data_IF_215022450533
#
_entry.id   IF_215022450533
#
_cell.length_a   1.000
_cell.length_b   1.000
_cell.length_c   1.000
_cell.angle_alpha   90.00
_cell.angle_beta   90.00
_cell.angle_gamma   90.00
#
_symmetry.space_group_name_H-M   'P 1'
#
loop_
_entity.id
_entity.type
_entity.pdbx_description
1 polymer ?
#
# COMPACT_ATOMS: atom_id res chain seq x y z
N UNK A 1 56.65 -25.33 2.70
CA UNK A 1 55.98 -24.97 2.33
C UNK A 1 54.47 -24.74 2.90
N UNK A 2 54.60 -23.48 3.85
CA UNK A 2 53.47 -23.19 4.60
C UNK A 2 52.64 -21.68 3.70
N UNK A 3 51.64 -21.92 3.56
CA UNK A 3 50.61 -20.67 2.38
C UNK A 3 50.20 -19.86 3.74
N UNK A 4 50.63 -18.51 3.58
CA UNK A 4 49.61 -17.58 5.02
C UNK A 4 48.63 -17.62 4.30
N UNK A 5 47.51 -17.95 4.73
CA UNK A 5 45.81 -17.72 4.61
C UNK A 5 45.11 -16.37 5.37
N UNK A 6 45.91 -15.75 5.89
CA UNK A 6 45.81 -14.45 6.84
C UNK A 6 44.98 -13.20 6.35
N UNK A 7 45.02 -12.94 5.15
CA UNK A 7 44.66 -11.64 4.67
C UNK A 7 42.67 -11.59 4.23
N UNK A 8 42.64 -13.08 4.11
CA UNK A 8 41.51 -12.79 3.72
C UNK A 8 39.96 -13.23 4.80
N UNK A 9 41.18 -13.50 5.98
CA UNK A 9 39.96 -13.79 7.15
C UNK A 9 39.43 -12.15 7.60
N UNK A 10 40.70 -11.32 7.46
CA UNK A 10 40.02 -9.95 8.18
C UNK A 10 39.12 -9.31 7.41
N UNK A 11 39.46 -9.47 6.07
CA UNK A 11 38.29 -8.37 5.10
C UNK A 11 37.02 -9.00 5.40
N UNK A 12 36.71 -10.72 5.18
CA UNK A 12 35.54 -10.86 5.51
C UNK A 12 34.69 -10.92 6.65
N UNK A 13 35.24 -10.54 8.01
CA UNK A 13 34.62 -10.16 9.29
C UNK A 13 34.18 -9.03 8.83
N UNK A 14 35.40 -7.96 8.36
CA UNK A 14 35.02 -5.64 8.46
C UNK A 14 33.72 -5.78 7.62
N UNK A 15 33.19 -6.81 6.47
CA UNK A 15 32.43 -7.18 5.34
C UNK A 15 31.00 -7.33 5.99
N UNK A 16 31.12 -8.51 7.00
CA UNK A 16 29.94 -8.81 7.72
C UNK A 16 29.57 -8.15 8.50
N UNK A 17 30.46 -7.31 9.49
CA UNK A 17 29.89 -5.84 10.42
C UNK A 17 29.38 -5.43 9.66
N UNK A 18 30.08 -4.53 8.49
CA UNK A 18 29.03 -3.32 8.15
C UNK A 18 27.46 -3.95 7.50
N UNK A 19 27.39 -5.19 6.89
CA UNK A 19 25.94 -5.73 6.12
C UNK A 19 25.09 -5.38 7.83
N UNK A 20 25.94 -6.16 8.91
CA UNK A 20 24.97 -5.72 10.16
C UNK A 20 24.49 -5.00 10.61
N UNK A 21 25.47 -3.68 10.58
CA UNK A 21 25.24 -2.24 10.76
C UNK A 21 24.34 -1.65 10.26
N UNK A 22 23.98 -1.92 9.26
CA UNK A 22 23.44 -1.64 7.93
C UNK A 22 22.07 -2.04 8.43
N UNK A 23 21.96 -3.43 8.14
CA UNK A 23 20.69 -4.46 8.72
C UNK A 23 20.05 -3.53 9.79
N UNK A 24 20.69 -3.36 10.98
CA UNK A 24 20.60 -2.95 12.54
C UNK A 24 20.03 -1.56 12.62
N UNK A 25 20.31 -0.19 11.45
CA UNK A 25 20.32 0.90 11.41
C UNK A 25 18.73 0.49 10.34
N UNK A 26 18.68 -0.20 9.13
CA UNK A 26 17.44 0.14 8.81
C UNK A 26 16.37 -0.29 9.32
N UNK A 27 16.29 -1.79 10.29
CA UNK A 27 15.61 -2.01 11.15
C UNK A 27 14.95 -0.97 12.48
N UNK A 28 16.27 -0.18 12.70
CA UNK A 28 16.08 0.84 14.00
C UNK A 28 15.06 1.61 13.54
N UNK A 29 15.28 2.58 11.97
CA UNK A 29 15.01 3.36 11.58
C UNK A 29 13.37 2.71 11.28
N UNK A 30 13.31 1.65 10.81
CA UNK A 30 11.52 1.31 10.31
C UNK A 30 10.53 1.30 11.58
N UNK A 31 11.41 0.92 13.28
CA UNK A 31 11.16 0.53 14.16
C UNK A 31 10.70 2.30 14.63
N UNK A 32 11.30 3.35 14.20
CA UNK A 32 11.19 4.29 14.96
C UNK A 32 9.53 5.12 13.77
N UNK A 33 9.98 4.83 12.54
CA UNK A 33 8.86 4.61 11.77
C UNK A 33 7.27 4.54 11.99
N UNK A 34 7.83 3.10 12.57
CA UNK A 34 6.41 2.59 13.11
C UNK A 34 5.58 2.84 14.03
N UNK A 35 6.87 3.51 15.56
CA UNK A 35 6.46 3.86 16.72
C UNK A 35 5.85 5.41 16.51
N UNK A 36 5.89 6.19 15.43
CA UNK A 36 5.80 7.72 15.40
C UNK A 36 4.13 7.60 14.75
N UNK A 37 4.15 6.29 13.79
CA UNK A 37 2.93 6.62 13.23
C UNK A 37 2.19 6.00 14.02
N UNK A 38 2.37 4.89 14.88
CA UNK A 38 1.43 4.73 15.53
C UNK A 38 0.90 5.37 16.24
N UNK A 39 1.47 6.21 16.84
CA UNK A 39 1.00 7.92 17.93
C UNK A 39 0.66 8.40 17.59
N UNK A 40 1.10 8.98 16.39
CA UNK A 40 0.38 9.85 15.55
C UNK A 40 -1.06 9.58 15.57
N UNK A 41 -1.50 7.88 14.66
CA UNK A 41 -2.79 7.62 14.58
C UNK A 41 -3.83 7.29 15.84
N UNK A 42 -2.97 7.36 16.65
CA UNK A 42 -3.61 7.09 18.92
C UNK A 42 -4.33 8.20 18.57
N UNK A 43 -3.38 9.40 18.35
CA UNK A 43 -3.60 10.34 18.37
C UNK A 43 -4.80 10.92 18.01
N UNK A 44 -5.19 10.97 16.42
CA UNK A 44 -5.96 11.44 15.48
C UNK A 44 -6.98 10.30 15.91
N UNK A 45 -6.97 9.20 16.31
CA UNK A 45 -8.21 8.19 16.56
C UNK A 45 -9.09 8.79 17.60
N UNK A 46 -8.30 9.34 18.74
CA UNK A 46 -8.72 9.80 20.16
C UNK A 46 -9.06 11.28 20.20
N UNK A 47 -9.07 11.63 19.35
CA UNK A 47 -9.54 13.66 19.09
C UNK A 47 -11.40 13.18 18.69
N UNK A 48 -11.77 14.49 19.40
CA UNK A 48 -13.02 14.44 19.51
C UNK A 48 -13.97 14.27 17.55
N UNK A 49 -13.45 14.87 16.80
CA UNK A 49 -13.68 15.10 15.67
C UNK A 49 -13.78 14.34 14.69
N UNK A 50 -12.86 13.26 15.03
CA UNK A 50 -13.03 12.08 14.61
C UNK A 50 -13.61 10.94 15.86
N UNK A 51 -14.94 10.56 15.01
CA UNK A 51 -16.21 9.39 16.40
C UNK A 51 -15.28 8.91 16.42
N UNK A 52 -14.17 8.89 17.98
CA UNK A 52 -13.85 7.54 18.78
C UNK A 52 -13.71 6.52 18.07
N UNK A 53 -12.74 5.48 17.43
CA UNK A 53 -12.89 4.30 16.64
C UNK A 53 -11.73 3.84 15.93
N UNK A 54 -11.83 2.94 15.48
CA UNK A 54 -10.19 2.17 14.65
C UNK A 54 -10.42 2.21 13.52
N UNK A 55 -11.09 3.41 13.35
CA UNK A 55 -11.05 3.41 11.06
C UNK A 55 -11.59 2.91 10.70
N UNK A 56 -10.63 2.30 9.24
CA UNK A 56 -10.77 1.65 8.50
C UNK A 56 -10.28 0.38 9.10
N UNK A 57 -9.66 0.24 9.87
CA UNK A 57 -9.75 -1.34 10.99
C UNK A 57 -10.47 -1.69 11.09
N UNK A 58 -11.54 -0.59 11.37
CA UNK A 58 -12.49 -1.34 12.07
C UNK A 58 -13.62 -2.53 11.37
N UNK A 59 -13.51 -2.61 10.13
CA UNK A 59 -13.93 -4.12 9.29
C UNK A 59 -13.08 -5.40 9.66
N UNK A 60 -12.14 -5.29 10.32
CA UNK A 60 -10.85 -6.53 10.80
C UNK A 60 -11.97 -6.98 12.11
N UNK A 61 -11.76 -5.94 13.29
CA UNK A 61 -12.49 -5.66 14.77
C UNK A 61 -13.44 -6.00 14.48
N UNK A 62 -14.37 -5.59 14.23
CA UNK A 62 -15.87 -5.84 13.87
C UNK A 62 -16.55 -7.18 13.30
N UNK A 63 -15.66 -7.80 12.50
CA UNK A 63 -15.77 -8.93 11.53
C UNK A 63 -15.04 -9.93 12.78
N UNK A 64 -13.84 -10.06 13.37
CA UNK A 64 -13.94 -10.86 14.27
C UNK A 64 -14.60 -10.85 15.16
N UNK A 65 -15.21 -9.82 16.24
CA UNK A 65 -15.50 -9.86 16.90
C UNK A 65 -17.10 -10.32 17.01
N UNK A 66 -17.81 -10.13 15.70
CA UNK A 66 -19.03 -11.14 15.26
C UNK A 66 -18.99 -12.31 15.13
N UNK A 67 -18.11 -12.61 14.51
CA UNK A 67 -17.64 -14.06 14.93
C UNK A 67 -17.20 -15.54 15.67
N UNK A 68 -16.31 -14.12 16.83
CA UNK A 68 -15.70 -14.80 18.33
C UNK A 68 -17.47 -15.01 19.25
N UNK A 69 -18.42 -13.94 19.06
CA UNK A 69 -19.80 -14.35 19.78
C UNK A 69 -20.50 -14.80 18.95
N UNK A 70 -20.23 -15.64 17.86
CA UNK A 70 -21.34 -16.47 16.98
C UNK A 70 -22.32 -15.69 16.47
N UNK A 71 -22.21 -14.37 15.98
CA UNK A 71 -23.04 -13.18 14.88
C UNK A 71 -22.42 -13.40 13.78
N UNK A 72 -23.28 -12.73 13.15
CA UNK A 72 -23.39 -13.13 11.40
C UNK A 72 -22.69 -11.60 11.29
N UNK A 73 -21.12 -11.81 10.76
CA UNK A 73 -20.66 -10.57 10.40
C UNK A 73 -21.48 -9.44 9.50
N UNK A 74 -21.92 -9.89 8.81
CA UNK A 74 -22.83 -9.26 7.53
C UNK A 74 -24.00 -8.76 7.60
N UNK A 75 -24.78 -8.95 9.06
CA UNK A 75 -25.96 -9.01 9.31
C UNK A 75 -25.92 -7.25 10.04
N UNK A 76 -25.97 -6.42 9.09
CA UNK A 76 -26.01 -4.97 8.70
C UNK A 76 -26.67 -4.18 7.40
N UNK A 77 -27.50 -3.69 7.20
CA UNK A 77 -27.60 -2.76 5.84
C UNK A 77 -26.48 -1.87 5.22
N UNK A 78 -25.76 -2.77 3.73
CA UNK A 78 -25.03 -1.73 3.46
C UNK A 78 -25.30 -0.14 3.00
N UNK A 79 -24.62 0.32 3.39
CA UNK A 79 -24.56 1.80 2.54
C UNK A 79 -23.27 2.50 1.74
N UNK A 80 -23.21 3.43 0.88
CA UNK A 80 -21.61 4.02 0.44
C UNK A 80 -20.93 4.07 1.10
N UNK A 81 -21.42 4.49 2.65
CA UNK A 81 -20.31 4.86 3.54
C UNK A 81 -19.83 3.07 4.68
N UNK A 82 -20.68 2.26 4.27
CA UNK A 82 -20.95 0.52 5.22
C UNK A 82 -20.46 -0.78 3.74
N UNK A 83 -19.52 -0.30 3.45
CA UNK A 83 -18.93 -1.69 2.42
C UNK A 83 -18.22 -2.49 3.02
N UNK A 84 -18.52 -3.68 3.45
CA UNK A 84 -17.31 -4.62 4.45
C UNK A 84 -16.48 -5.29 3.50
N UNK A 85 -15.36 -5.21 4.24
CA UNK A 85 -14.21 -6.78 3.46
C UNK A 85 -14.15 -7.76 3.17
N UNK A 86 -13.81 -8.68 2.59
CA UNK A 86 -14.02 -9.54 2.84
C UNK A 86 -13.69 -10.66 4.06
N UNK A 87 -14.43 -11.89 4.55
CA UNK A 87 -14.37 -12.21 5.57
C UNK A 87 -12.96 -12.69 5.74
N UNK A 88 -12.12 -12.76 5.22
CA UNK A 88 -10.81 -13.87 5.79
C UNK A 88 -9.82 -11.86 6.58
N UNK A 89 -10.54 -10.55 6.26
CA UNK A 89 -9.98 -9.72 7.63
C UNK A 89 -10.09 -10.23 8.66
N UNK A 90 -11.04 -10.87 9.07
CA UNK A 90 -11.01 -11.35 10.63
C UNK A 90 -9.81 -11.48 11.06
N UNK A 91 -9.38 -12.80 10.30
CA UNK A 91 -7.81 -13.26 11.15
C UNK A 91 -6.87 -12.40 11.03
N UNK A 92 -6.74 -10.99 10.36
CA UNK A 92 -6.07 -9.28 11.26
C UNK A 92 -6.84 -8.75 12.32
N UNK A 93 -8.13 -9.25 12.34
CA UNK A 93 -8.18 -8.18 14.07
C UNK A 93 -8.63 -9.12 14.81
N UNK A 94 -8.71 -10.83 14.68
CA UNK A 94 -8.47 -11.28 16.18
C UNK A 94 -7.38 -11.12 16.88
N UNK A 95 -5.64 -11.13 16.69
CA UNK A 95 -5.10 -10.70 17.75
C UNK A 95 -5.64 -9.00 18.81
N UNK A 96 -6.20 -8.36 18.17
CA UNK A 96 -6.43 -7.29 18.09
C UNK A 96 -7.85 -6.96 19.23
N UNK A 97 -8.83 -7.77 19.10
CA UNK A 97 -10.42 -8.26 19.58
C UNK A 97 -10.12 -7.40 21.16
N UNK A 98 -9.56 -7.60 22.36
CA UNK A 98 -9.60 -7.30 23.55
C UNK A 98 -8.75 -6.25 23.39
N UNK A 99 -8.30 -5.32 22.39
CA UNK A 99 -7.58 -3.90 22.70
C UNK A 99 -8.61 -2.61 22.43
N UNK A 100 -8.88 -1.48 23.04
CA UNK A 100 -9.52 -0.61 22.87
C UNK A 100 -9.49 -0.21 21.37
N UNK A 101 -10.26 0.31 20.28
CA UNK A 101 -10.34 0.14 19.15
C UNK A 101 -8.98 1.22 18.97
N UNK A 102 -9.41 2.50 19.38
CA UNK A 102 -8.02 3.69 18.83
C UNK A 102 -6.81 2.58 18.60
N UNK A 103 -6.29 1.98 20.09
CA UNK A 103 -4.66 1.19 20.41
C UNK A 103 -4.75 0.75 19.25
N UNK A 104 -5.88 -0.38 19.29
CA UNK A 104 -5.58 -1.23 18.01
C UNK A 104 -5.42 -1.41 16.82
N UNK A 105 -6.30 -0.02 15.95
CA UNK A 105 -5.98 0.68 14.85
C UNK A 105 -4.74 1.16 14.87
N UNK A 106 -3.94 2.15 16.07
CA UNK A 106 -2.97 2.55 16.21
C UNK A 106 -1.34 1.40 16.05
N UNK A 107 -1.60 0.26 16.74
CA UNK A 107 -0.47 -0.84 16.63
C UNK A 107 -0.36 -1.36 14.89
N UNK A 108 -1.96 -1.27 14.53
CA UNK A 108 -2.02 -2.03 13.32
C UNK A 108 -1.13 -0.97 12.24
N UNK A 109 -1.81 0.11 12.35
CA UNK A 109 -0.92 1.14 11.69
C UNK A 109 0.01 1.26 11.64
N UNK A 110 0.51 1.42 12.94
CA UNK A 110 2.38 1.60 13.01
C UNK A 110 2.85 0.23 12.43
N UNK A 111 2.65 -1.11 12.87
CA UNK A 111 3.17 -2.11 12.23
C UNK A 111 2.98 -2.08 10.93
N UNK A 112 2.07 -1.41 9.93
CA UNK A 112 2.35 -1.47 8.35
C UNK A 112 3.27 -0.53 8.27
N UNK A 113 3.37 1.26 8.70
CA UNK A 113 4.11 1.44 8.26
C UNK A 113 5.87 1.27 8.36
N UNK A 114 5.94 0.69 9.67
CA UNK A 114 6.61 0.40 9.59
C UNK A 114 7.58 -1.07 9.06
N UNK A 115 7.05 -1.84 8.54
CA UNK A 115 7.00 -2.90 7.74
C UNK A 115 7.06 -2.11 6.40
N UNK A 116 6.79 -1.39 6.43
CA UNK A 116 6.64 -0.48 4.69
C UNK A 116 8.11 0.23 4.59
N UNK A 117 8.93 1.21 5.59
CA UNK A 117 10.02 1.49 5.69
C UNK A 117 10.87 0.79 5.49
N UNK A 118 10.74 -0.52 6.59
CA UNK A 118 11.84 -1.66 6.27
C UNK A 118 12.30 -1.84 5.04
N UNK A 119 10.82 -2.63 4.42
CA UNK A 119 10.75 -2.75 2.94
C UNK A 119 11.55 -1.94 1.84
N UNK A 120 11.72 -0.48 1.92
CA UNK A 120 12.08 0.76 1.95
C UNK A 120 13.76 0.96 1.62
N UNK A 121 13.99 0.31 2.90
CA UNK A 121 15.60 0.41 3.32
C UNK A 121 16.05 -0.44 2.26
N UNK A 122 15.48 -1.43 2.65
CA UNK A 122 16.20 -3.01 2.38
C UNK A 122 16.28 -2.92 0.97
N UNK A 123 15.10 -2.35 -0.02
CA UNK A 123 15.49 -2.19 -1.14
C UNK A 123 16.75 -0.90 -1.46
N UNK A 124 17.19 -0.52 -0.92
CA UNK A 124 18.48 0.40 -1.25
C UNK A 124 17.91 1.69 -1.87
N UNK A 125 16.28 1.99 -2.04
CA UNK A 125 15.45 3.13 -2.77
C UNK A 125 15.27 3.78 -1.60
N UNK A 126 15.89 4.27 -0.36
CA UNK A 126 15.92 5.59 0.94
C UNK A 126 15.13 6.47 0.60
N UNK A 127 15.17 6.93 -0.86
CA UNK A 127 14.41 8.41 -0.99
C UNK A 127 12.76 7.94 -1.22
N UNK A 128 12.31 6.63 -1.33
CA UNK A 128 11.09 6.11 -1.50
C UNK A 128 10.68 6.25 0.04
N UNK A 129 11.11 7.08 1.52
CA UNK A 129 10.68 6.97 2.51
C UNK A 129 10.21 8.29 2.82
N UNK A 130 10.03 9.22 1.10
CA UNK A 130 9.16 10.79 0.88
C UNK A 130 7.39 10.73 0.83
N UNK A 131 6.95 8.83 1.12
CA UNK A 131 6.47 8.50 1.07
C UNK A 131 5.04 8.75 2.03
N UNK A 132 5.95 8.96 3.19
CA UNK A 132 5.36 9.05 4.85
C UNK A 132 5.22 10.74 5.06
N UNK A 133 5.58 11.67 3.94
CA UNK A 133 5.05 12.68 3.72
C UNK A 133 3.77 13.51 2.72
N UNK A 134 3.85 12.11 2.04
CA UNK A 134 2.25 12.16 1.22
C UNK A 134 1.14 12.53 1.72
N UNK A 135 0.01 13.40 0.85
CA UNK A 135 -1.23 13.77 1.76
C UNK A 135 -1.78 11.99 1.02
N UNK A 136 -1.41 11.06 0.45
CA UNK A 136 -2.28 9.78 0.39
C UNK A 136 -1.47 8.82 1.72
N UNK A 137 -0.64 9.24 2.28
CA UNK A 137 -0.12 8.39 3.70
C UNK A 137 -0.55 8.97 4.80
N UNK A 138 -0.58 10.20 4.84
CA UNK A 138 -1.17 11.25 5.98
C UNK A 138 -2.86 10.80 6.10
N UNK A 139 -3.20 10.71 5.09
CA UNK A 139 -4.94 10.51 4.64
C UNK A 139 -4.94 9.06 5.72
N UNK A 140 -4.55 8.23 5.45
CA UNK A 140 -4.32 6.78 5.42
C UNK A 140 -4.06 6.85 7.12
N UNK A 141 -3.26 7.72 7.46
CA UNK A 141 -2.70 7.34 9.17
C UNK A 141 -3.88 7.97 9.69
N UNK A 142 -4.82 8.93 9.22
CA UNK A 142 -5.58 9.71 9.95
C UNK A 142 -7.14 8.44 10.43
N UNK A 143 -7.26 7.65 9.40
CA UNK A 143 -8.28 6.65 8.99
C UNK A 143 -8.13 5.04 9.28
N UNK A 144 -6.69 5.19 9.79
CA UNK A 144 -6.08 3.92 10.21
C UNK A 144 -6.25 2.80 8.65
N UNK A 145 -6.16 3.34 7.68
CA UNK A 145 -6.32 2.78 6.57
C UNK A 145 -5.13 1.52 6.06
N UNK A 146 -5.53 0.77 5.12
CA UNK A 146 -4.45 -0.70 4.69
C UNK A 146 -3.51 -0.30 3.88
N UNK A 147 -3.67 0.64 3.46
CA UNK A 147 -2.46 1.15 2.31
C UNK A 147 -1.00 1.06 2.47
N UNK A 148 -0.62 1.47 3.37
CA UNK A 148 0.51 0.99 3.93
C UNK A 148 1.53 -0.24 4.17
N UNK A 149 0.36 -1.23 4.48
CA UNK A 149 0.70 -2.59 4.32
C UNK A 149 0.38 -3.50 2.98
N UNK A 150 -0.34 -2.82 2.28
CA UNK A 150 -0.89 -3.08 0.72
C UNK A 150 0.61 -2.82 0.01
N UNK A 151 1.33 -1.71 0.44
CA UNK A 151 2.62 -0.94 -0.32
C UNK A 151 3.27 -1.98 -0.13
N UNK A 152 3.43 -1.93 1.23
CA UNK A 152 4.73 -2.70 2.07
C UNK A 152 4.69 -4.54 1.37
N UNK A 153 3.32 -4.89 0.87
CA UNK A 153 3.89 -6.37 0.21
C UNK A 153 4.35 -6.10 -1.15
N UNK A 154 4.84 -4.97 -1.51
CA UNK A 154 5.65 -5.02 -2.97
C UNK A 154 6.86 -5.36 -2.32
N UNK A 155 7.02 -5.54 -0.91
CA UNK A 155 9.11 -5.65 -0.81
C UNK A 155 8.39 -7.13 0.00
N UNK A 156 7.71 -7.61 0.68
CA UNK A 156 7.27 -8.60 1.09
C UNK A 156 6.22 -9.29 0.31
N UNK A 157 6.33 -9.90 -1.00
CA UNK A 157 5.55 -11.03 -1.86
C UNK A 157 5.12 -11.97 -1.37
N UNK A 158 4.98 -12.42 0.13
CA UNK A 158 4.48 -13.67 0.39
C UNK A 158 3.45 -13.04 1.19
N UNK A 159 3.30 -11.54 1.57
CA UNK A 159 1.87 -10.61 1.88
C UNK A 159 0.86 -10.21 0.61
N UNK A 160 1.21 -10.09 -1.26
CA UNK A 160 0.62 -10.00 -1.75
C UNK A 160 -0.48 -10.20 -2.27
N UNK A 161 -0.37 -11.83 -2.40
CA UNK A 161 -1.69 -12.57 -2.62
C UNK A 161 -2.73 -12.90 -1.59
N UNK A 162 -2.09 -12.59 -0.46
CA UNK A 162 -3.04 -12.55 0.70
C UNK A 162 -3.91 -11.21 1.18
N UNK A 163 -3.03 -9.78 0.55
CA UNK A 163 -4.12 -8.62 0.56
C UNK A 163 -5.20 -8.53 -0.31
N UNK A 164 -4.49 -9.39 -1.49
CA UNK A 164 -6.05 -9.29 -2.40
C UNK A 164 -7.33 -9.90 -1.79
N UNK A 165 -7.23 -11.21 -0.58
CA UNK A 165 -8.06 -11.50 -0.06
C UNK A 165 -8.85 -10.70 0.64
N UNK A 166 -8.07 -9.11 1.41
CA UNK A 166 -8.94 -8.23 2.06
C UNK A 166 -9.17 -7.21 1.56
N UNK A 167 -8.35 -6.73 0.74
CA UNK A 167 -8.79 -5.56 -0.39
C UNK A 167 -8.75 -5.06 -1.45
N UNK A 168 -9.22 -6.28 -2.31
CA UNK A 168 -8.77 -6.73 -4.00
C UNK A 168 -8.64 -5.48 -4.35
N UNK A 169 -9.30 -4.42 -4.78
CA UNK A 169 -8.98 -3.61 -5.39
C UNK A 169 -7.99 -2.83 -5.72
N UNK A 170 -7.50 -2.61 -4.35
CA UNK A 170 -5.78 -1.69 -4.18
C UNK A 170 -4.81 -2.92 -3.57
N UNK A 171 -4.91 -4.21 -3.25
CA UNK A 171 -4.23 -5.26 -3.46
C UNK A 171 -3.71 -5.69 -4.35
N UNK A 172 -4.34 -5.88 -5.36
CA UNK A 172 -4.45 -6.26 -6.69
C UNK A 172 -3.52 -5.98 -7.85
N UNK A 173 -3.20 -4.27 -7.64
CA UNK A 173 -2.44 -3.93 -8.33
C UNK A 173 -0.82 -4.21 -8.00
N UNK A 174 -0.62 -4.33 -6.95
CA UNK A 174 0.67 -4.50 -6.28
C UNK A 174 0.92 -6.31 -6.35
N UNK A 175 -0.48 -7.07 -5.96
CA UNK A 175 -0.08 -8.14 -5.99
C UNK A 175 0.45 -8.88 -7.21
N UNK A 176 -0.35 -8.38 -8.83
CA UNK A 176 -0.16 -8.81 -10.01
C UNK A 176 1.91 -8.94 -10.41
N UNK A 177 2.33 -7.85 -9.34
CA UNK A 177 3.81 -7.53 -9.95
C UNK A 177 5.10 -8.38 -8.99
N UNK A 178 3.90 -9.14 -7.59
CA UNK A 178 4.80 -9.84 -6.80
C UNK A 178 4.16 -11.13 -6.54
N UNK A 179 3.37 -11.70 -7.23
CA UNK A 179 2.68 -13.41 -6.97
C UNK A 179 4.31 -14.44 -6.76
N UNK A 180 3.98 -14.96 -5.72
CA UNK A 180 4.67 -16.03 -5.33
C UNK A 180 4.33 -17.39 -5.17
N UNK A 181 4.89 -18.40 -5.56
CA UNK A 181 3.73 -19.63 -5.25
C UNK A 181 3.79 -20.09 -3.59
N UNK A 182 4.92 -19.46 -2.79
CA UNK A 182 4.65 -19.43 -1.37
C UNK A 182 3.22 -18.49 -0.65
N UNK A 183 3.46 -17.01 -1.62
CA UNK A 183 2.34 -15.84 -1.58
C UNK A 183 0.80 -16.72 -1.54
N UNK A 184 0.81 -17.16 -2.98
CA UNK A 184 -0.10 -17.90 -3.41
C UNK A 184 -0.57 -18.84 -2.72
N UNK A 185 -0.16 -20.04 -1.69
CA UNK A 185 -0.40 -21.11 -1.00
C UNK A 185 -0.63 -20.59 0.26
N UNK A 186 -0.26 -19.55 0.90
CA UNK A 186 -0.54 -19.06 1.72
C UNK A 186 -1.97 -18.18 2.13
N UNK A 187 -2.21 -17.72 0.90
CA UNK A 187 -3.52 -17.01 0.67
C UNK A 187 -4.72 -18.09 0.64
N UNK A 188 -4.03 -18.97 -0.07
CA UNK A 188 -5.32 -20.23 -0.38
C UNK A 188 -5.59 -20.98 0.46
N UNK A 189 -4.67 -21.14 1.81
CA UNK A 189 -4.74 -21.76 2.84
C UNK A 189 -5.61 -20.60 3.85
N UNK A 190 -5.54 -19.41 3.97
CA UNK A 190 -6.34 -18.08 4.25
C UNK A 190 -7.62 -18.46 3.85
N UNK A 191 -7.90 -18.46 2.69
CA UNK A 191 -9.47 -18.56 1.89
C UNK A 191 -10.03 -19.85 2.24
N UNK A 192 -9.09 -20.80 2.36
CA UNK A 192 -9.88 -22.30 2.92
C UNK A 192 -10.04 -21.75 4.07
N UNK A 193 -9.69 -21.80 5.14
CA UNK A 193 -9.86 -21.47 6.38
C UNK A 193 -11.34 -20.39 6.96
N UNK A 194 -11.06 -19.33 5.88
CA UNK A 194 -12.24 -18.56 5.89
C UNK A 194 -13.87 -19.09 5.36
N UNK A 195 -13.62 -19.70 4.31
CA UNK A 195 -14.70 -20.75 3.78
C UNK A 195 -15.13 -21.90 5.22
N UNK A 196 -14.06 -22.40 5.47
CA UNK A 196 -14.55 -23.03 6.71
C UNK A 196 -15.36 -22.80 7.98
N UNK A 197 -14.91 -21.54 7.72
CA UNK A 197 -15.99 -20.34 9.22
C UNK A 197 -17.30 -19.93 8.80
N UNK A 198 -17.24 -19.81 7.27
CA UNK A 198 -18.25 -18.66 7.12
C UNK A 198 -18.41 -19.48 5.73
N UNK A 199 -18.96 -20.42 4.73
CA UNK A 199 -19.31 -20.93 3.45
C UNK A 199 -19.72 -19.74 3.24
N UNK A 200 -20.41 -19.13 2.91
CA UNK A 200 -21.49 -18.44 2.66
C UNK A 200 -21.26 -17.01 1.86
N UNK A 201 -19.70 -16.78 2.82
CA UNK A 201 -19.18 -15.25 3.21
C UNK A 201 -19.20 -14.51 1.69
N UNK A 202 -18.39 -14.96 0.70
CA UNK A 202 -18.40 -14.47 -0.70
C UNK A 202 -19.63 -14.27 -1.39
N UNK A 203 -20.69 -15.03 -1.21
CA UNK A 203 -21.86 -14.11 -1.97
C UNK A 203 -22.42 -13.39 -0.72
N UNK A 204 -22.68 -13.47 0.44
CA UNK A 204 -22.83 -12.09 1.34
C UNK A 204 -22.51 -10.65 1.35
N UNK A 205 -20.35 -10.91 0.89
CA UNK A 205 -19.91 -9.89 0.80
C UNK A 205 -19.98 -9.39 -0.48
N UNK A 206 -20.42 -9.76 -1.75
CA UNK A 206 -20.84 -9.92 -2.87
C UNK A 206 -21.68 -8.82 -3.08
N UNK A 207 -22.98 -9.19 -2.53
CA UNK A 207 -24.51 -8.79 -2.56
C UNK A 207 -24.17 -7.44 -1.62
N UNK A 208 -22.99 -6.88 -0.56
CA UNK A 208 -23.09 -5.86 0.19
C UNK A 208 -21.78 -4.87 -0.42
N UNK A 209 -21.44 -5.09 -1.71
CA UNK A 209 -20.39 -4.26 -2.98
C UNK A 209 -21.14 -2.76 -3.48
N UNK A 210 -22.68 -3.09 -3.89
CA UNK A 210 -23.42 -2.71 -5.03
C UNK A 210 -22.91 -1.49 -4.59
N UNK A 211 -23.20 -0.57 -3.52
CA UNK A 211 -23.28 1.00 -3.03
C UNK A 211 -21.57 1.41 -3.10
N UNK A 212 -20.91 0.35 -3.17
CA UNK A 212 -19.56 0.94 -3.29
C UNK A 212 -18.67 2.36 -3.83
N UNK A 213 -18.85 3.49 -3.01
CA UNK A 213 -18.28 4.42 -3.80
C UNK A 213 -16.80 4.31 -4.07
N UNK A 214 -17.12 4.46 -5.84
CA UNK A 214 -15.46 4.52 -6.49
C UNK A 214 -15.53 5.43 -7.59
N UNK A 215 -14.01 5.50 -7.59
CA UNK A 215 -13.55 6.32 -9.35
C UNK A 215 -12.66 5.04 -9.71
N UNK A 216 -13.02 4.67 -11.33
CA UNK A 216 -11.62 4.12 -12.12
C UNK A 216 -10.92 5.16 -12.93
N UNK A 217 -9.53 5.50 -12.50
CA UNK A 217 -8.80 6.74 -13.19
C UNK A 217 -9.18 6.27 -14.49
N UNK A 218 -8.85 4.96 -15.20
CA UNK A 218 -8.75 5.33 -16.99
C UNK A 218 -10.07 5.73 -17.49
N UNK A 219 -11.02 5.76 -16.26
CA UNK A 219 -12.93 6.04 -17.36
C UNK A 219 -12.89 7.60 -16.62
N UNK A 220 -12.06 8.02 -16.17
CA UNK A 220 -12.14 9.58 -15.36
C UNK A 220 -11.66 10.68 -17.35
N UNK A 221 -12.85 11.42 -17.48
CA UNK A 221 -13.01 11.88 -19.17
C UNK A 221 -11.76 13.06 -19.18
N UNK A 222 -11.33 12.90 -19.89
CA UNK A 222 -9.96 13.70 -20.54
C UNK A 222 -8.85 13.69 -20.16
N UNK A 223 -8.51 13.20 -19.04
CA UNK A 223 -7.32 12.29 -18.48
C UNK A 223 -7.22 10.72 -18.64
N UNK A 224 -8.17 10.51 -18.46
CA UNK A 224 -8.02 8.71 -17.89
C UNK A 224 -7.58 7.69 -18.74
N UNK A 225 -8.09 7.97 -20.36
CA UNK A 225 -7.45 7.69 -21.10
C UNK A 225 -5.87 7.54 -21.52
N UNK A 226 -5.19 8.65 -21.40
CA UNK A 226 -3.56 8.57 -21.63
C UNK A 226 -3.22 8.03 -20.60
N UNK A 227 -3.35 7.21 -19.82
CA UNK A 227 -3.08 6.23 -18.41
C UNK A 227 -2.48 4.99 -19.31
N UNK A 228 -3.33 4.83 -20.47
CA UNK A 228 -2.73 3.25 -21.01
C UNK A 228 -1.65 3.51 -21.93
N UNK A 229 -0.83 4.69 -22.02
CA UNK A 229 0.18 4.63 -22.07
C UNK A 229 1.56 4.26 -21.17
N UNK A 230 0.98 3.82 -20.14
CA UNK A 230 1.65 3.45 -19.07
C UNK A 230 2.36 1.80 -19.62
N UNK A 231 1.39 1.32 -20.48
CA UNK A 231 1.65 -0.13 -21.63
C UNK A 231 2.55 -0.14 -22.53
N UNK A 232 3.06 1.02 -23.29
CA UNK A 232 3.70 1.21 -24.01
C UNK A 232 5.27 0.71 -23.18
N UNK A 233 5.51 0.65 -21.78
CA UNK A 233 6.28 0.14 -20.96
C UNK A 233 6.13 -1.51 -20.47
N UNK A 234 5.59 -2.11 -20.87
CA UNK A 234 4.87 -3.55 -20.16
C UNK A 234 5.89 -4.42 -19.83
N UNK A 235 6.81 -3.93 -20.12
CA UNK A 235 7.97 -4.91 -19.66
C UNK A 235 8.72 -4.35 -18.07
N UNK A 236 8.48 -2.94 -17.83
CA UNK A 236 8.57 -2.83 -16.65
C UNK A 236 7.12 -2.97 -15.06
N UNK A 237 7.72 -3.25 -14.24
CA UNK A 237 6.55 -3.75 -13.78
C UNK A 237 6.05 -2.38 -12.57
N UNK A 238 6.70 -1.20 -12.62
CA UNK A 238 5.85 0.05 -12.10
C UNK A 238 5.41 0.15 -13.08
N UNK A 239 5.32 0.30 -14.36
CA UNK A 239 4.00 0.33 -15.27
C UNK A 239 2.99 -0.53 -15.53
N UNK A 240 3.44 -1.90 -15.07
CA UNK A 240 1.97 -2.97 -14.76
C UNK A 240 1.29 -2.11 -13.94
N UNK A 241 2.50 -1.70 -12.35
CA UNK A 241 1.47 -1.18 -11.32
C UNK A 241 0.65 -0.18 -11.68
N UNK A 242 1.25 0.78 -12.01
CA UNK A 242 0.64 1.72 -12.34
C UNK A 242 -0.92 2.06 -13.75
N UNK A 243 -0.82 0.66 -14.46
CA UNK A 243 -1.79 0.42 -15.45
C UNK A 243 -2.88 0.04 -14.68
N UNK A 244 -2.89 -1.17 -13.54
CA UNK A 244 -3.78 -2.02 -13.21
C UNK A 244 -4.28 -0.66 -11.90
N UNK A 245 -3.57 0.07 -11.16
CA UNK A 245 -3.89 0.97 -10.37
C UNK A 245 -4.62 1.97 -11.38
N UNK A 246 -5.00 2.43 -12.47
CA UNK A 246 -5.82 3.10 -13.08
C UNK A 246 -7.11 2.43 -13.89
N UNK A 247 -6.77 1.14 -13.81
CA UNK A 247 -7.97 0.01 -14.47
C UNK A 247 -8.92 -0.27 -13.11
N UNK A 248 -8.14 -0.36 -11.63
CA UNK A 248 -8.97 -0.66 -11.20
C UNK A 248 -9.95 -0.22 -10.03
N UNK A 249 -11.08 -0.36 -9.31
CA UNK A 249 -11.55 1.44 -8.57
C UNK A 249 -10.78 1.52 -7.45
N UNK A 250 -11.05 2.77 -6.82
CA UNK A 250 -10.64 3.20 -5.42
C UNK A 250 -11.40 4.19 -5.01
N UNK A 251 -11.21 4.35 -3.39
CA UNK A 251 -12.27 5.21 -2.89
C UNK A 251 -12.03 6.37 -2.44
N UNK A 252 -10.60 6.53 -1.94
CA UNK A 252 -10.30 7.44 -1.23
C UNK A 252 -8.40 7.82 -1.53
N UNK A 253 -8.32 9.02 -1.50
CA UNK A 253 -6.83 9.37 -1.84
C UNK A 253 -6.06 8.38 -1.14
N UNK A 254 -6.10 8.05 0.53
CA UNK A 254 -5.67 7.13 0.84
C UNK A 254 -5.49 5.82 0.22
N UNK A 255 -6.10 4.93 -0.39
CA UNK A 255 -5.85 3.97 -1.28
C UNK A 255 -4.95 4.22 -2.22
N UNK A 256 -3.93 5.38 -2.69
CA UNK A 256 -2.93 5.51 -3.41
C UNK A 256 -1.62 5.56 -2.75
N UNK A 257 -1.52 5.09 -1.59
CA UNK A 257 0.22 4.90 -1.33
C UNK A 257 1.02 4.29 -1.85
N UNK A 258 0.60 3.32 -2.29
CA UNK A 258 1.22 2.26 -3.85
C UNK A 258 1.79 3.05 -4.82
N UNK A 259 1.17 4.40 -5.15
CA UNK A 259 1.65 5.11 -6.54
C UNK A 259 3.05 5.66 -5.84
N UNK A 260 3.82 5.76 -4.56
CA UNK A 260 5.15 6.05 -4.65
C UNK A 260 6.11 4.86 -4.51
N UNK A 261 5.57 3.67 -5.34
CA UNK A 261 6.73 2.91 -5.61
C UNK A 261 6.53 3.13 -7.31
N UNK A 262 6.38 4.07 -7.79
CA UNK A 262 6.28 4.28 -9.43
C UNK A 262 7.77 5.27 -9.54
N UNK A 263 7.87 6.11 -8.52
CA UNK A 263 9.04 7.18 -9.00
C UNK A 263 10.47 6.59 -9.03
N UNK A 264 11.07 6.90 -9.61
CA UNK A 264 12.60 6.29 -9.91
C UNK A 264 13.80 6.65 -9.07
N UNK A 265 13.44 8.33 -8.59
CA UNK A 265 14.60 9.04 -8.16
C UNK A 265 13.56 10.13 -7.19
N UNK A 266 14.64 10.57 -6.11
CA UNK A 266 14.01 11.26 -4.88
C UNK A 266 13.08 12.77 -5.40
N UNK A 267 13.87 12.99 -7.02
CA UNK A 267 12.98 14.41 -7.53
C UNK A 267 11.40 14.19 -8.05
N UNK A 268 11.95 12.66 -8.32
CA UNK A 268 10.43 12.42 -8.95
C UNK A 268 9.63 12.22 -7.82
N UNK A 269 9.83 11.50 -6.62
CA UNK A 269 9.06 11.15 -5.11
C UNK A 269 8.82 12.29 -4.71
N UNK A 270 9.80 13.80 -4.75
CA UNK A 270 9.14 14.44 -3.81
C UNK A 270 8.28 15.68 -4.16
N UNK A 271 8.29 15.40 -5.96
CA UNK A 271 7.43 15.95 -6.81
C UNK A 271 6.02 15.61 -6.65
N UNK A 272 6.03 14.32 -6.59
CA UNK A 272 4.77 13.86 -5.97
C UNK A 272 4.32 13.81 -4.89
N UNK A 273 5.17 14.01 -3.70
CA UNK A 273 4.71 14.61 -2.59
C UNK A 273 3.77 15.59 -2.74
N UNK A 274 4.76 16.80 -3.20
CA UNK A 274 3.88 18.38 -3.25
C UNK A 274 2.85 18.24 -4.27
N UNK A 275 2.78 17.10 -5.35
CA UNK A 275 1.59 17.49 -6.22
C UNK A 275 0.27 16.35 -4.98
N UNK A 276 0.54 16.12 -4.25
CA UNK A 276 -0.48 15.17 -3.72
C UNK A 276 -1.19 15.96 -2.29
N UNK A 277 -0.39 17.22 -2.37
CA UNK A 277 -1.12 18.11 -1.41
C UNK A 277 -2.15 18.97 -1.76
N UNK A 278 -2.07 18.78 -3.18
CA UNK A 278 -3.01 19.97 -3.29
C UNK A 278 -3.99 19.43 -3.97
N UNK A 279 -4.38 17.85 -3.86
CA UNK A 279 -5.72 16.86 -4.32
C UNK A 279 -6.34 17.54 -3.47
N UNK A 280 -6.55 17.94 -1.91
CA UNK A 280 -7.85 18.41 -1.31
C UNK A 280 -8.15 19.61 -1.27
N UNK A 281 -7.31 20.59 -1.63
CA UNK A 281 -7.80 21.95 -2.21
C UNK A 281 -8.93 22.00 -3.21
N UNK A 282 -8.81 20.77 -3.95
CA UNK A 282 -9.80 20.47 -5.25
C UNK A 282 -10.69 19.76 -4.81
N UNK A 283 -10.61 18.84 -4.17
CA UNK A 283 -11.65 18.15 -3.28
C UNK A 283 -12.61 18.42 -2.18
N UNK A 284 -12.54 19.76 -2.16
CA UNK A 284 -13.39 20.43 -0.70
C UNK A 284 -13.90 21.65 -1.69
N UNK A 285 -15.14 21.64 -2.14
CA UNK A 285 -15.64 22.62 -2.46
C UNK A 285 -16.48 22.66 -4.16
N UNK A 286 -18.07 22.60 -3.91
CA UNK A 286 -18.88 23.37 -4.73
C UNK A 286 -18.91 22.89 -6.24
N UNK A 287 -20.05 21.49 -6.48
CA UNK A 287 -21.17 21.61 -7.39
C UNK A 287 -20.86 20.82 -8.68
N UNK A 288 -19.87 19.83 -8.19
CA UNK A 288 -19.63 18.26 -9.10
C UNK A 288 -19.52 17.34 -8.33
N UNK A 289 -20.32 15.94 -8.50
CA UNK A 289 -20.30 15.15 -7.54
C UNK A 289 -18.84 14.17 -7.30
N UNK A 290 -17.58 14.96 -7.69
CA UNK A 290 -16.22 14.48 -7.77
C UNK A 290 -15.68 13.96 -6.64
N UNK A 291 -15.90 12.96 -5.66
CA UNK A 291 -14.79 11.94 -5.60
C UNK A 291 -13.13 11.72 -6.22
N UNK A 292 -12.47 11.58 -5.48
CA UNK A 292 -11.30 12.32 -5.90
C UNK A 292 -10.44 12.31 -7.02
N UNK A 293 -11.48 12.62 -8.51
CA UNK A 293 -10.74 12.65 -9.96
C UNK A 293 -9.67 13.63 -10.09
N UNK A 294 -9.03 14.90 -8.94
CA UNK A 294 -7.98 15.53 -9.05
C UNK A 294 -6.77 14.40 -8.67
N UNK A 295 -7.07 13.88 -8.50
CA UNK A 295 -6.00 12.55 -8.06
C UNK A 295 -5.71 12.13 -9.78
N UNK A 296 -6.32 12.28 -10.71
CA UNK A 296 -6.12 11.38 -11.83
C UNK A 296 -5.04 12.46 -12.87
N UNK A 297 -5.24 13.56 -12.85
CA UNK A 297 -4.21 15.08 -13.08
C UNK A 297 -3.03 15.14 -12.03
N UNK A 298 -3.66 15.11 -10.77
CA UNK A 298 -2.19 15.21 -9.66
C UNK A 298 -1.29 14.40 -9.77
N UNK A 299 -1.51 13.23 -9.38
CA UNK A 299 -1.08 11.74 -9.01
C UNK A 299 -0.68 10.65 -10.42
N UNK A 300 -1.51 10.62 -11.03
CA UNK A 300 -1.56 9.68 -11.93
C UNK A 300 -0.46 10.08 -13.43
N UNK A 301 -1.10 10.84 -14.16
CA UNK A 301 -0.43 12.03 -15.03
C UNK A 301 0.86 12.15 -14.65
N UNK A 302 1.30 12.63 -13.68
CA UNK A 302 3.02 12.82 -13.01
C UNK A 302 3.74 11.56 -12.84
N UNK A 303 2.86 10.38 -12.45
CA UNK A 303 3.66 8.89 -12.59
C UNK A 303 3.80 8.23 -13.56
N UNK A 304 2.76 8.74 -14.73
CA UNK A 304 2.93 8.37 -16.34
C UNK A 304 4.09 9.46 -16.90
N UNK A 305 3.95 10.55 -16.75
CA UNK A 305 5.59 11.37 -17.24
C UNK A 305 6.79 10.94 -16.45
N UNK A 306 6.64 10.02 -15.39
CA UNK A 306 8.10 9.79 -15.12
C UNK A 306 8.37 8.57 -15.41
N UNK A 307 7.53 7.98 -15.70
CA UNK A 307 7.51 5.97 -16.53
C UNK A 307 8.60 6.70 -18.04
N UNK A 308 7.30 7.83 -18.79
CA UNK A 308 7.85 8.21 -19.95
C UNK A 308 9.04 8.96 -20.56
N UNK A 309 9.29 9.77 -19.53
CA UNK A 309 10.55 10.41 -19.23
C UNK A 309 11.83 9.48 -18.61
N UNK A 310 11.70 8.76 -18.20
CA UNK A 310 13.21 7.50 -17.55
C UNK A 310 12.80 6.68 -18.56
N UNK A 311 11.66 6.29 -20.02
CA UNK A 311 12.31 5.72 -21.03
C UNK A 311 13.29 6.12 -21.66
N UNK A 312 12.99 7.68 -22.21
CA UNK A 312 13.49 8.57 -23.27
C UNK A 312 15.27 8.88 -22.71
N UNK A 313 15.26 8.62 -21.37
CA UNK A 313 16.77 9.06 -20.75
C UNK A 313 17.20 7.50 -20.76
N UNK A 314 16.70 6.42 -20.63
CA UNK A 314 17.29 4.84 -20.70
C UNK A 314 17.78 5.03 -22.27
N UNK A 315 17.16 5.01 -23.27
CA UNK A 315 16.95 4.87 -24.76
C UNK A 315 18.17 6.06 -25.24
N UNK A 316 18.35 7.26 -24.75
CA UNK A 316 19.49 7.94 -24.89
C UNK A 316 20.90 7.58 -24.43
N UNK A 317 20.70 7.21 -23.19
CA UNK A 317 22.48 6.63 -22.69
C UNK A 317 22.71 5.39 -23.36
N UNK A 318 21.54 4.54 -23.87
CA UNK A 318 22.27 3.49 -24.84
C UNK A 318 22.76 3.98 -25.95
N UNK A 319 22.43 4.92 -26.67
CA UNK A 319 22.63 5.31 -28.11
C UNK A 319 24.05 6.05 -28.09
N UNK A 320 24.50 6.73 -26.56
CA UNK A 320 25.85 7.04 -26.57
C UNK A 320 26.36 5.83 -26.13
N UNK A 321 26.50 5.17 -25.19
CA UNK A 321 27.42 4.21 -25.28
C UNK A 321 27.73 3.21 -26.08
N UNK A 322 26.29 3.23 -27.52
CA UNK A 322 26.62 2.29 -28.64
C UNK A 322 27.60 3.51 -29.76
N UNK A 323 27.69 4.61 -29.51
CA UNK A 323 28.33 6.01 -30.12
C UNK A 323 29.87 5.93 -29.62
N UNK A 324 30.00 5.14 -29.06
CA UNK A 324 31.45 4.80 -28.01
C UNK A 324 32.45 3.44 -28.57
N UNK A 325 31.27 2.91 -28.33
CA UNK A 325 32.53 1.53 -29.00
C UNK A 325 32.89 1.72 -30.77
#
# INVERSE_FOLDING_TARGET
>A
MSQSSAPVYVLSRFWKNEKQLQRALHLLCAITIGIAAALLCYRARTLPMYYPGPGDFNWALDTATALMQGKDPYAFEPSSLKVPYPLPVALFGAPFVALPKPLAAAIFFGASSGLLAYGILRSGEPWRLAVFASFPYIYALMFAQWSPLIAASWFFPVLAPLLVLVKPNIALPVALNRLTWRGVAFAGGVLLVSLLIYPSWPWRWLEMTGEYARIVPILTLLFGPVLTLALVRWRDERAWLLAAMSALPFRGVYDLVALWLVPRSLHQAFLLVMLSWSVPLFDFGIGLQVRPAWSVPLLFLPALVFLLYDAQRERRNRAHSDAQQ
#
